data_IF_299526583151
#
_entry.id   IF_299526583151
#
_cell.length_a   1.000
_cell.length_b   1.000
_cell.length_c   1.000
_cell.angle_alpha   90.00
_cell.angle_beta   90.00
_cell.angle_gamma   90.00
#
_symmetry.space_group_name_H-M   'P 1'
#
loop_
_entity.id
_entity.type
_entity.pdbx_description
1 polymer ?
#
# COMPACT_ATOMS: atom_id res chain seq x y z
N UNK A 1 166.88 -68.01 133.40
CA UNK A 1 166.76 -66.74 133.04
C UNK A 1 165.46 -66.92 131.67
N UNK A 2 164.72 -66.07 131.97
CA UNK A 2 163.82 -65.21 132.03
C UNK A 2 163.84 -63.90 130.93
N UNK A 3 162.85 -63.26 130.39
CA UNK A 3 161.55 -63.44 130.50
C UNK A 3 160.42 -62.79 129.94
N UNK A 4 159.52 -62.94 130.54
CA UNK A 4 158.52 -61.87 129.86
C UNK A 4 157.56 -62.19 128.28
N UNK A 5 156.28 -62.21 128.18
CA UNK A 5 155.10 -62.01 126.87
C UNK A 5 154.41 -60.44 127.27
N UNK A 6 154.41 -59.57 126.17
CA UNK A 6 153.06 -59.40 126.21
C UNK A 6 152.64 -59.47 124.33
N UNK A 7 151.54 -59.63 123.96
CA UNK A 7 150.09 -59.39 124.66
C UNK A 7 149.14 -59.63 123.58
N UNK A 8 147.53 -60.25 123.78
CA UNK A 8 146.97 -60.58 122.93
C UNK A 8 146.05 -59.22 122.48
N UNK A 9 146.10 -58.55 123.08
CA UNK A 9 145.40 -57.61 123.64
C UNK A 9 145.29 -56.87 122.19
N UNK A 10 146.63 -56.23 121.96
CA UNK A 10 147.11 -55.53 120.46
C UNK A 10 146.32 -56.14 119.40
N UNK A 11 146.18 -57.40 119.24
CA UNK A 11 145.68 -58.17 118.08
C UNK A 11 144.25 -57.66 118.01
N UNK A 12 143.33 -57.88 118.91
CA UNK A 12 141.90 -57.61 119.25
C UNK A 12 141.99 -56.33 119.18
N UNK A 13 142.51 -55.27 119.32
CA UNK A 13 142.75 -54.26 119.14
C UNK A 13 142.24 -53.72 117.67
N UNK A 14 143.37 -53.92 116.89
CA UNK A 14 143.22 -53.99 116.03
C UNK A 14 142.03 -55.32 115.09
N UNK A 15 141.84 -55.85 115.43
CA UNK A 15 140.38 -56.47 114.61
C UNK A 15 138.80 -55.81 115.08
N UNK A 16 139.24 -55.27 116.63
CA UNK A 16 137.96 -54.29 116.62
C UNK A 16 138.18 -52.94 115.70
N UNK A 17 139.12 -52.43 115.45
CA UNK A 17 139.31 -51.02 114.60
C UNK A 17 138.90 -51.39 113.48
N UNK A 18 139.47 -52.39 113.08
CA UNK A 18 139.14 -53.28 111.45
C UNK A 18 137.65 -53.95 111.64
N UNK A 19 136.78 -54.19 112.54
CA UNK A 19 135.53 -54.55 112.51
C UNK A 19 134.72 -53.18 112.46
N UNK A 20 135.16 -51.76 112.96
CA UNK A 20 134.89 -50.79 113.11
C UNK A 20 134.81 -50.45 111.83
N UNK A 21 136.50 -49.72 111.20
CA UNK A 21 136.03 -50.11 110.18
C UNK A 21 135.40 -50.21 108.64
N UNK A 22 135.23 -51.82 108.81
CA UNK A 22 134.41 -52.59 108.02
C UNK A 22 132.94 -52.69 108.42
N UNK A 23 132.62 -52.13 109.16
CA UNK A 23 131.13 -51.11 109.76
C UNK A 23 130.72 -50.26 109.37
N UNK A 24 131.62 -49.28 109.48
CA UNK A 24 131.78 -47.83 108.83
C UNK A 24 131.79 -48.09 107.18
N UNK A 25 132.67 -49.28 106.60
CA UNK A 25 132.45 -49.34 105.31
C UNK A 25 131.44 -49.62 104.91
N UNK A 26 130.61 -50.38 106.01
CA UNK A 26 129.12 -51.52 105.21
C UNK A 26 127.69 -50.45 105.58
N UNK A 27 128.30 -49.27 106.16
CA UNK A 27 127.21 -48.26 106.48
C UNK A 27 127.37 -46.54 105.34
N UNK A 28 128.74 -47.45 104.88
CA UNK A 28 128.54 -46.65 103.53
C UNK A 28 128.20 -46.67 102.66
N UNK A 29 128.56 -47.92 102.53
CA UNK A 29 128.17 -49.04 100.86
C UNK A 29 126.69 -48.96 101.29
N UNK A 30 125.77 -49.10 102.57
CA UNK A 30 124.72 -48.54 103.15
C UNK A 30 124.09 -47.76 102.77
N UNK A 31 124.54 -46.19 102.85
CA UNK A 31 124.37 -44.93 102.53
C UNK A 31 124.41 -44.82 101.11
N UNK A 32 125.10 -45.63 100.33
CA UNK A 32 126.04 -45.50 99.16
C UNK A 32 124.30 -46.09 98.23
N UNK A 33 124.02 -47.29 99.03
CA UNK A 33 122.47 -48.02 97.66
C UNK A 33 121.37 -46.97 98.40
N UNK A 34 120.95 -46.59 99.70
CA UNK A 34 120.37 -45.72 99.94
C UNK A 34 120.01 -44.36 98.96
N UNK A 35 121.17 -43.83 98.74
CA UNK A 35 121.63 -42.53 97.76
C UNK A 35 121.44 -43.18 96.53
N UNK A 36 121.65 -44.20 95.98
CA UNK A 36 121.17 -44.67 94.18
C UNK A 36 119.64 -44.70 94.42
N UNK A 37 119.30 -45.70 95.19
CA UNK A 37 118.02 -46.08 95.30
C UNK A 37 116.89 -44.67 95.06
N UNK A 38 117.60 -43.73 96.37
CA UNK A 38 116.62 -42.49 96.43
C UNK A 38 117.12 -41.57 95.17
N UNK A 39 118.12 -41.85 94.48
CA UNK A 39 118.01 -41.16 92.74
C UNK A 39 117.42 -41.97 92.31
N UNK A 40 117.41 -43.00 91.70
CA UNK A 40 116.31 -43.76 91.08
C UNK A 40 114.84 -43.49 91.20
N UNK A 41 114.39 -43.01 92.62
CA UNK A 41 113.23 -43.08 93.06
C UNK A 41 113.21 -41.14 92.55
N UNK A 42 114.00 -40.64 92.24
CA UNK A 42 113.54 -39.30 91.60
C UNK A 42 113.46 -39.11 90.41
N UNK A 43 114.58 -39.92 89.68
CA UNK A 43 114.55 -39.88 88.17
C UNK A 43 113.45 -41.05 87.88
N UNK A 44 112.57 -41.94 88.37
CA UNK A 44 111.42 -42.20 87.96
C UNK A 44 110.62 -41.59 88.44
N UNK A 45 110.29 -40.79 89.23
CA UNK A 45 109.39 -39.42 89.71
C UNK A 45 109.52 -38.32 88.96
N UNK A 46 110.78 -37.99 88.24
CA UNK A 46 110.94 -37.04 86.98
C UNK A 46 110.15 -37.19 85.97
N UNK A 47 110.64 -38.54 85.63
CA UNK A 47 110.11 -39.04 84.01
C UNK A 47 108.77 -39.82 84.52
N UNK A 48 108.35 -39.75 85.45
CA UNK A 48 106.49 -39.65 85.25
C UNK A 48 105.78 -38.36 85.27
N UNK A 49 106.38 -37.53 86.07
CA UNK A 49 105.95 -35.89 85.77
C UNK A 49 106.34 -35.59 84.75
N UNK A 50 107.48 -35.92 83.85
CA UNK A 50 107.86 -35.58 82.42
C UNK A 50 106.27 -36.44 81.07
N UNK A 51 106.13 -37.50 81.58
CA UNK A 51 105.15 -37.54 80.83
C UNK A 51 103.85 -37.66 81.16
N UNK A 52 103.52 -37.21 82.24
CA UNK A 52 102.42 -36.48 82.15
C UNK A 52 102.34 -35.04 81.93
N UNK A 53 103.68 -34.34 82.31
CA UNK A 53 103.20 -33.01 81.73
C UNK A 53 103.01 -32.82 79.64
N UNK A 54 104.09 -34.40 78.96
CA UNK A 54 103.66 -34.52 78.12
C UNK A 54 102.41 -34.94 77.94
N UNK A 55 102.05 -35.73 78.53
CA UNK A 55 99.97 -36.31 78.01
C UNK A 55 99.37 -34.97 78.25
N UNK A 56 99.37 -34.06 79.51
CA UNK A 56 98.73 -32.66 79.42
C UNK A 56 98.19 -32.12 78.37
N UNK A 57 99.90 -31.61 78.03
CA UNK A 57 100.19 -31.03 76.65
C UNK A 57 99.70 -31.35 75.29
N UNK A 58 99.29 -32.80 75.60
CA UNK A 58 99.01 -33.60 74.26
C UNK A 58 97.18 -33.34 74.43
N UNK A 59 96.98 -33.42 75.22
CA UNK A 59 95.18 -33.48 75.87
C UNK A 59 94.57 -31.95 75.37
N UNK A 60 95.42 -30.67 76.29
CA UNK A 60 95.35 -29.53 75.96
C UNK A 60 95.56 -29.34 74.04
N UNK A 61 96.21 -30.20 73.52
CA UNK A 61 95.94 -29.57 71.97
C UNK A 61 95.28 -30.56 71.11
N UNK A 62 94.62 -31.33 71.76
CA UNK A 62 93.40 -32.20 71.20
C UNK A 62 92.38 -31.13 71.37
N UNK A 63 92.33 -30.89 72.89
CA UNK A 63 91.03 -30.05 73.20
C UNK A 63 91.01 -29.24 72.73
N UNK A 64 92.35 -27.64 72.05
CA UNK A 64 92.37 -27.10 71.30
C UNK A 64 91.68 -27.27 70.04
N UNK A 65 92.49 -28.49 69.01
CA UNK A 65 90.90 -29.01 68.15
C UNK A 65 89.82 -29.00 68.10
N UNK A 66 89.19 -29.83 68.98
CA UNK A 66 88.11 -30.19 69.17
C UNK A 66 87.08 -28.51 69.30
N UNK A 67 87.56 -27.89 70.34
CA UNK A 67 87.17 -26.16 69.89
C UNK A 67 87.20 -25.57 68.94
N UNK A 68 88.18 -25.56 68.39
CA UNK A 68 88.26 -24.71 66.49
C UNK A 68 87.05 -25.49 65.96
N UNK A 69 87.13 -27.33 65.81
CA UNK A 69 86.36 -27.77 65.15
C UNK A 69 84.83 -27.27 65.45
N UNK A 70 84.45 -27.20 66.79
CA UNK A 70 83.33 -26.87 67.32
C UNK A 70 82.77 -25.44 66.90
N UNK A 71 83.75 -24.31 67.12
CA UNK A 71 84.09 -23.17 66.21
C UNK A 71 83.51 -22.79 65.17
N UNK A 72 83.86 -23.99 64.22
CA UNK A 72 84.15 -23.63 62.96
C UNK A 72 82.56 -24.32 62.59
N UNK A 73 82.04 -25.63 63.02
CA UNK A 73 80.74 -26.40 62.88
C UNK A 73 79.80 -25.26 63.36
N UNK A 74 79.70 -24.22 64.39
CA UNK A 74 78.92 -23.56 64.45
C UNK A 74 78.73 -22.17 63.39
N UNK A 75 79.94 -22.18 62.97
CA UNK A 75 80.18 -20.67 61.89
C UNK A 75 79.47 -21.19 60.85
N UNK A 76 79.48 -22.54 60.33
CA UNK A 76 78.49 -23.20 59.08
C UNK A 76 77.45 -23.37 59.06
N UNK A 77 77.10 -23.46 60.52
CA UNK A 77 74.99 -24.31 60.72
C UNK A 77 74.69 -22.88 61.02
N UNK A 78 75.16 -21.59 61.66
CA UNK A 78 74.80 -20.01 61.19
C UNK A 78 74.83 -19.54 59.95
N UNK A 79 75.54 -19.77 59.06
CA UNK A 79 75.12 -19.59 57.81
C UNK A 79 74.37 -20.50 57.04
N UNK A 80 74.38 -21.91 57.62
CA UNK A 80 72.93 -22.46 56.85
C UNK A 80 71.67 -22.18 57.17
N UNK A 81 71.93 -21.64 58.62
CA UNK A 81 70.12 -21.10 59.09
C UNK A 81 70.22 -19.82 58.56
N UNK A 82 71.08 -18.94 58.22
CA UNK A 82 70.56 -17.55 57.54
C UNK A 82 70.61 -17.84 55.79
N UNK A 83 71.26 -18.72 55.75
CA UNK A 83 70.52 -19.29 53.76
C UNK A 83 69.20 -19.70 54.32
N UNK A 84 68.65 -20.50 54.78
CA UNK A 84 67.07 -21.09 55.48
C UNK A 84 66.12 -20.22 55.50
N UNK A 85 66.83 -18.94 55.62
CA UNK A 85 66.07 -17.86 56.13
C UNK A 85 65.59 -17.11 55.03
N UNK A 86 66.54 -16.83 53.95
CA UNK A 86 67.45 -15.88 52.89
C UNK A 86 66.09 -16.77 52.01
N UNK A 87 66.43 -18.43 51.69
CA UNK A 87 65.47 -19.00 50.80
C UNK A 87 63.58 -18.86 51.28
N UNK A 88 63.75 -18.81 52.64
CA UNK A 88 62.03 -19.20 53.48
C UNK A 88 61.70 -17.87 52.91
N UNK A 89 61.91 -16.50 52.91
CA UNK A 89 61.60 -15.24 52.72
C UNK A 89 61.71 -15.15 51.27
N UNK A 90 62.50 -15.56 50.15
CA UNK A 90 62.00 -16.14 48.33
C UNK A 90 61.04 -16.50 48.69
N UNK A 91 60.22 -17.67 48.94
CA UNK A 91 59.30 -19.09 49.15
C UNK A 91 58.24 -18.14 49.00
N UNK A 92 58.31 -17.12 50.21
CA UNK A 92 57.11 -16.63 50.67
C UNK A 92 57.04 -15.44 49.85
N UNK A 93 57.96 -14.67 49.11
CA UNK A 93 57.92 -13.64 47.96
C UNK A 93 57.57 -14.58 46.71
N UNK A 94 57.50 -15.92 46.12
CA UNK A 94 57.27 -16.22 45.65
C UNK A 94 55.57 -16.34 45.72
N UNK A 95 55.30 -17.41 46.57
CA UNK A 95 53.69 -17.35 46.89
C UNK A 95 53.13 -16.93 46.91
N UNK A 96 53.88 -15.44 46.95
CA UNK A 96 52.92 -14.46 47.12
C UNK A 96 52.52 -13.46 45.88
N UNK A 97 53.40 -13.61 45.04
CA UNK A 97 53.00 -13.53 43.55
C UNK A 97 52.62 -14.73 42.51
N UNK A 98 51.98 -15.90 43.06
CA UNK A 98 51.17 -16.90 42.66
C UNK A 98 50.10 -16.66 43.08
N UNK A 99 49.84 -16.31 44.63
CA UNK A 99 48.49 -15.63 44.57
C UNK A 99 47.87 -14.58 44.13
N UNK A 100 48.90 -13.34 43.65
CA UNK A 100 48.26 -12.19 42.85
C UNK A 100 48.34 -12.70 41.39
N UNK A 101 48.86 -13.74 40.80
CA UNK A 101 48.26 -14.40 39.82
C UNK A 101 47.50 -15.00 39.54
N UNK A 102 46.83 -15.52 40.63
CA UNK A 102 45.92 -16.63 40.25
C UNK A 102 44.15 -15.96 40.70
N UNK A 103 44.62 -14.50 41.81
CA UNK A 103 43.25 -13.70 41.87
C UNK A 103 43.04 -13.23 40.37
N UNK A 104 44.53 -12.10 39.70
CA UNK A 104 44.18 -11.40 38.43
C UNK A 104 43.84 -12.70 37.09
N UNK A 105 44.20 -14.03 37.24
CA UNK A 105 43.76 -15.18 36.17
C UNK A 105 42.41 -15.22 36.92
N UNK A 106 41.58 -15.35 37.92
CA UNK A 106 40.51 -15.50 38.33
C UNK A 106 39.58 -14.20 37.73
N UNK A 107 39.72 -13.08 38.32
CA UNK A 107 39.54 -11.71 37.60
C UNK A 107 39.33 -11.76 36.17
N UNK A 108 40.02 -11.91 35.45
CA UNK A 108 40.04 -12.12 34.11
C UNK A 108 39.11 -13.23 33.39
N UNK A 109 39.15 -14.06 34.00
CA UNK A 109 37.88 -15.64 33.76
C UNK A 109 36.32 -15.12 34.00
N UNK A 110 36.40 -14.23 34.92
CA UNK A 110 35.06 -13.44 35.05
C UNK A 110 34.85 -12.96 34.52
N UNK A 111 35.79 -12.15 33.96
CA UNK A 111 35.60 -10.80 33.28
C UNK A 111 35.19 -11.20 31.31
N UNK A 112 35.71 -13.03 31.26
CA UNK A 112 35.50 -13.50 29.78
C UNK A 112 34.02 -14.16 30.21
N UNK A 113 33.79 -14.31 31.14
CA UNK A 113 32.02 -14.44 31.48
C UNK A 113 30.65 -13.61 31.50
N UNK A 114 31.26 -12.74 31.82
CA UNK A 114 30.66 -11.37 31.98
C UNK A 114 30.73 -11.06 30.27
N UNK A 115 31.75 -10.69 29.59
CA UNK A 115 31.15 -10.91 28.28
C UNK A 115 30.80 -11.83 27.19
N UNK A 116 31.20 -13.39 27.54
CA UNK A 116 30.07 -14.30 26.61
C UNK A 116 28.57 -13.94 26.86
N UNK A 117 28.66 -13.63 28.49
CA UNK A 117 26.85 -13.11 28.93
C UNK A 117 26.47 -11.98 28.14
N UNK A 118 27.47 -10.53 27.93
CA UNK A 118 27.20 -9.72 27.16
C UNK A 118 26.86 -10.40 25.64
N UNK A 119 27.61 -11.06 24.98
CA UNK A 119 27.46 -11.34 23.80
C UNK A 119 26.03 -12.29 23.68
N UNK A 120 25.77 -13.22 24.10
CA UNK A 120 24.58 -13.88 24.22
C UNK A 120 23.25 -12.88 24.49
N UNK A 121 22.98 -11.73 24.69
CA UNK A 121 21.68 -11.06 25.16
C UNK A 121 21.96 -9.80 23.60
N UNK A 122 23.21 -9.89 23.07
CA UNK A 122 23.36 -9.01 21.64
C UNK A 122 22.51 -9.99 20.85
N UNK A 123 23.50 -11.34 20.80
CA UNK A 123 22.89 -12.23 20.11
C UNK A 123 21.66 -12.15 19.66
N UNK A 124 20.53 -12.76 21.19
CA UNK A 124 18.88 -12.30 21.25
C UNK A 124 18.51 -11.18 20.81
N UNK A 125 19.14 -10.01 21.01
CA UNK A 125 18.41 -8.37 20.98
C UNK A 125 18.31 -8.86 19.21
N UNK A 126 19.56 -8.84 18.65
CA UNK A 126 19.93 -8.95 16.83
C UNK A 126 18.78 -10.14 16.43
N UNK A 127 18.55 -11.17 16.76
CA UNK A 127 17.81 -12.60 16.50
C UNK A 127 16.39 -11.67 16.33
N UNK A 128 15.80 -11.12 17.99
CA UNK A 128 14.58 -10.75 17.70
C UNK A 128 14.26 -9.39 16.68
N UNK A 129 15.22 -8.73 16.85
CA UNK A 129 15.57 -7.24 15.83
C UNK A 129 15.01 -7.70 14.22
N UNK A 130 15.89 -9.20 13.56
CA UNK A 130 15.65 -9.74 12.59
C UNK A 130 13.87 -10.06 12.40
N UNK A 131 13.46 -11.06 13.64
CA UNK A 131 11.91 -11.66 13.61
C UNK A 131 11.03 -10.41 13.00
N UNK A 132 11.42 -9.03 14.10
CA UNK A 132 10.69 -7.95 13.94
C UNK A 132 10.92 -7.50 12.44
N UNK A 133 11.87 -7.79 11.84
CA UNK A 133 11.62 -6.71 9.88
C UNK A 133 11.49 -7.95 9.63
N UNK A 134 11.63 -8.96 9.99
CA UNK A 134 10.74 -10.26 8.55
C UNK A 134 9.08 -9.51 8.86
N UNK A 135 8.55 -9.93 10.22
CA UNK A 135 7.21 -9.38 10.07
C UNK A 135 6.70 -8.16 9.93
N UNK A 136 7.49 -6.94 9.39
CA UNK A 136 7.49 -5.69 8.73
C UNK A 136 7.60 -5.95 7.14
N UNK A 137 8.90 -6.54 6.62
CA UNK A 137 8.73 -7.00 5.66
C UNK A 137 7.30 -7.61 4.68
N UNK A 138 6.65 -9.09 5.13
CA UNK A 138 5.78 -9.36 5.34
C UNK A 138 4.48 -8.44 5.35
N UNK A 139 4.15 -7.66 6.92
CA UNK A 139 2.80 -6.52 6.39
C UNK A 139 3.25 -5.63 4.74
N UNK A 140 4.68 -5.66 4.37
CA UNK A 140 4.60 -4.37 3.48
C UNK A 140 4.18 -5.40 2.23
N UNK A 141 4.78 -6.52 1.94
CA UNK A 141 4.25 -7.28 0.70
C UNK A 141 2.58 -7.35 1.14
N UNK A 142 2.41 -7.95 2.00
CA UNK A 142 0.57 -8.17 1.86
C UNK A 142 -0.04 -7.01 1.91
N UNK A 143 0.39 -5.71 2.01
CA UNK A 143 -0.25 -4.30 1.43
C UNK A 143 0.57 -4.07 0.24
N UNK A 144 1.17 -4.79 -0.58
CA UNK A 144 1.87 -3.93 -2.13
C UNK A 144 1.11 -5.43 -3.13
N UNK A 145 0.44 -6.49 -2.27
CA UNK A 145 -0.51 -7.69 -3.11
C UNK A 145 -1.78 -6.62 -2.75
N UNK A 146 -2.37 -6.02 -2.04
CA UNK A 146 -4.12 -5.75 -1.81
C UNK A 146 -3.46 -4.05 -2.44
N UNK A 147 -2.50 -3.66 -2.77
CA UNK A 147 -2.53 -2.51 -4.09
C UNK A 147 -2.59 -3.24 -5.50
N UNK A 148 -1.61 -4.12 -5.79
CA UNK A 148 -1.57 -4.60 -7.10
C UNK A 148 -2.69 -5.44 -7.77
N UNK A 149 -3.74 -5.80 -6.40
CA UNK A 149 -5.25 -6.08 -6.40
C UNK A 149 -6.40 -5.04 -6.82
N UNK A 150 -6.28 -4.06 -6.17
CA UNK A 150 -7.24 -2.66 -6.61
C UNK A 150 -6.17 -2.35 -7.97
N UNK A 151 -5.33 -2.04 -8.23
CA UNK A 151 -4.73 -1.68 -9.66
C UNK A 151 -5.85 -2.87 -10.83
N UNK A 152 -5.78 -4.07 -10.20
CA UNK A 152 -6.40 -4.84 -11.45
C UNK A 152 -7.72 -4.59 -11.27
N UNK A 153 -8.19 -4.47 -10.20
CA UNK A 153 -9.73 -4.02 -10.61
C UNK A 153 -10.38 -2.38 -10.79
N UNK A 154 -8.68 -2.10 -11.18
CA UNK A 154 -9.22 -0.28 -11.50
C UNK A 154 -9.48 -0.84 -12.82
N UNK A 155 -8.30 -1.80 -13.63
CA UNK A 155 -7.63 -1.76 -15.05
C UNK A 155 -9.22 -2.65 -15.36
N UNK A 156 -9.84 -3.64 -14.88
CA UNK A 156 -10.96 -4.11 -14.90
C UNK A 156 -12.10 -3.25 -15.09
N UNK A 157 -12.18 -1.86 -14.58
CA UNK A 157 -13.53 -0.40 -14.67
C UNK A 157 -12.96 -0.01 -15.95
N UNK A 158 -12.02 -0.10 -16.44
CA UNK A 158 -11.45 0.75 -17.42
C UNK A 158 -11.66 0.45 -18.54
N UNK A 159 -11.36 -1.40 -18.93
CA UNK A 159 -11.85 -1.84 -20.26
C UNK A 159 -13.58 -1.75 -20.11
N UNK A 160 -14.08 -1.94 -18.86
CA UNK A 160 -15.40 -2.19 -18.81
C UNK A 160 -16.32 -1.03 -19.72
N UNK A 161 -15.40 0.64 -19.05
CA UNK A 161 -15.73 1.79 -19.56
C UNK A 161 -15.42 2.27 -21.23
N UNK A 162 -14.42 1.34 -21.72
CA UNK A 162 -14.02 1.50 -23.00
C UNK A 162 -14.85 0.78 -23.89
N UNK A 163 -15.57 -0.60 -23.08
CA UNK A 163 -16.28 -1.11 -23.95
C UNK A 163 -17.88 -0.35 -23.60
N UNK A 164 -18.18 0.24 -23.30
CA UNK A 164 -19.36 0.72 -22.84
C UNK A 164 -19.41 2.43 -23.99
N UNK A 165 -17.96 2.79 -24.12
CA UNK A 165 -17.71 3.82 -25.04
C UNK A 165 -17.83 3.59 -26.76
N UNK A 166 -17.16 2.54 -27.00
CA UNK A 166 -17.26 1.79 -28.09
C UNK A 166 -18.85 1.84 -28.39
N UNK A 167 -19.56 1.25 -27.82
CA UNK A 167 -21.14 1.14 -27.50
C UNK A 167 -22.36 1.96 -27.81
N UNK A 168 -21.67 3.22 -27.27
CA UNK A 168 -22.17 4.52 -27.20
C UNK A 168 -21.58 5.05 -28.85
N UNK A 169 -20.36 5.02 -29.22
CA UNK A 169 -20.06 5.13 -30.50
C UNK A 169 -20.99 4.09 -31.60
N UNK A 170 -21.17 3.17 -31.41
CA UNK A 170 -21.83 2.55 -32.88
C UNK A 170 -23.38 2.61 -32.80
N UNK A 171 -23.91 3.45 -31.09
CA UNK A 171 -25.45 3.47 -31.11
C UNK A 171 -24.98 5.11 -32.12
N UNK A 172 -24.35 5.70 -31.63
CA UNK A 172 -24.57 7.07 -32.06
C UNK A 172 -24.42 7.34 -34.33
N UNK A 173 -23.33 6.51 -34.90
CA UNK A 173 -23.04 6.05 -36.02
C UNK A 173 -24.73 5.28 -36.33
N UNK A 174 -25.47 4.77 -35.27
CA UNK A 174 -26.72 3.76 -36.36
C UNK A 174 -27.58 4.98 -35.97
N UNK A 175 -27.71 5.92 -34.91
CA UNK A 175 -28.51 6.94 -35.27
C UNK A 175 -27.98 8.38 -36.32
N UNK A 176 -27.03 8.57 -36.38
CA UNK A 176 -26.50 9.40 -37.77
C UNK A 176 -27.20 8.71 -39.18
N UNK A 177 -26.77 7.58 -38.95
CA UNK A 177 -27.56 6.73 -40.63
C UNK A 177 -28.50 6.71 -40.37
N UNK A 178 -29.69 6.59 -39.64
CA UNK A 178 -31.27 6.70 -39.44
C UNK A 178 -31.32 8.34 -40.31
N UNK A 179 -30.82 9.43 -39.35
CA UNK A 179 -30.80 10.72 -40.02
C UNK A 179 -30.56 10.77 -40.89
N UNK A 180 -29.93 10.71 -41.32
CA UNK A 180 -29.03 10.54 -43.22
C UNK A 180 -30.64 9.94 -44.16
N UNK A 181 -31.11 8.52 -43.66
CA UNK A 181 -31.68 7.68 -44.21
C UNK A 181 -33.51 8.76 -44.35
N UNK A 182 -33.57 9.62 -43.41
CA UNK A 182 -34.95 10.63 -42.96
C UNK A 182 -34.84 11.30 -43.88
N UNK A 183 -33.78 12.21 -43.71
CA UNK A 183 -33.46 13.72 -44.47
C UNK A 183 -33.44 13.07 -45.71
N UNK A 184 -33.04 12.06 -46.47
CA UNK A 184 -33.43 11.44 -47.47
C UNK A 184 -34.54 11.21 -47.87
N UNK A 185 -35.46 10.44 -47.51
CA UNK A 185 -36.75 10.48 -47.78
C UNK A 185 -38.16 11.48 -47.44
N UNK A 186 -36.88 12.29 -46.80
CA UNK A 186 -37.92 14.25 -46.48
C UNK A 186 -37.85 14.96 -47.83
N UNK A 187 -36.26 14.45 -48.44
CA UNK A 187 -35.91 15.09 -49.76
C UNK A 187 -36.86 14.42 -51.05
N UNK A 188 -37.03 13.09 -51.14
CA UNK A 188 -37.11 12.17 -52.03
C UNK A 188 -38.90 12.37 -52.18
N UNK A 189 -39.26 12.54 -50.77
CA UNK A 189 -40.97 12.58 -50.63
C UNK A 189 -41.20 14.48 -51.34
N UNK A 190 -40.38 15.24 -51.43
CA UNK A 190 -40.07 16.89 -51.45
C UNK A 190 -39.77 17.14 -52.89
N UNK A 191 -39.00 16.27 -53.31
CA UNK A 191 -39.02 16.21 -55.29
C UNK A 191 -40.37 15.47 -55.59
N UNK A 192 -40.73 14.82 -55.07
CA UNK A 192 -41.91 14.31 -55.60
C UNK A 192 -43.33 15.24 -55.64
N UNK A 193 -43.19 15.75 -54.55
CA UNK A 193 -44.32 16.91 -54.69
C UNK A 193 -44.44 18.04 -55.31
N UNK A 194 -42.75 18.19 -55.38
CA UNK A 194 -42.63 19.92 -56.46
C UNK A 194 -42.62 18.84 -57.97
N UNK A 195 -42.35 17.82 -58.15
CA UNK A 195 -42.77 17.39 -59.82
C UNK A 195 -44.29 16.61 -60.05
N UNK A 196 -44.92 16.89 -58.88
CA UNK A 196 -46.62 16.64 -59.12
C UNK A 196 -47.00 18.31 -59.16
N UNK A 197 -46.48 19.19 -58.65
CA UNK A 197 -46.69 20.25 -58.58
C UNK A 197 -46.48 21.10 -60.31
N UNK A 198 -45.52 21.00 -61.03
CA UNK A 198 -44.44 21.01 -62.24
C UNK A 198 -46.05 20.17 -62.91
N UNK A 199 -46.03 19.25 -62.99
CA UNK A 199 -47.06 18.40 -63.77
C UNK A 199 -48.50 18.95 -63.28
N UNK A 200 -49.02 19.68 -62.27
CA UNK A 200 -50.71 20.35 -62.42
C UNK A 200 -50.37 21.92 -62.99
N UNK A 201 -49.64 22.51 -62.53
CA UNK A 201 -49.32 23.80 -63.60
C UNK A 201 -49.55 23.75 -64.92
N UNK A 202 -48.44 22.73 -65.07
CA UNK A 202 -48.41 22.03 -66.81
C UNK A 202 -49.80 22.10 -67.35
N UNK A 203 -50.60 20.60 -66.51
CA UNK A 203 -52.40 20.65 -67.01
C UNK A 203 -53.14 22.18 -66.62
N UNK A 204 -52.70 22.82 -65.74
CA UNK A 204 -53.58 24.41 -66.23
C UNK A 204 -53.41 25.10 -66.82
N UNK A 205 -51.70 25.03 -67.78
CA UNK A 205 -51.24 25.67 -68.79
C UNK A 205 -51.98 25.14 -69.93
N UNK A 206 -52.02 24.08 -70.07
CA UNK A 206 -52.53 23.21 -71.01
C UNK A 206 -53.84 23.46 -70.96
N UNK A 207 -54.91 23.51 -70.58
CA UNK A 207 -56.39 23.38 -70.33
C UNK A 207 -56.44 25.21 -70.56
N UNK A 208 -55.92 25.93 -70.07
CA UNK A 208 -55.91 27.45 -69.90
C UNK A 208 -55.55 27.91 -71.43
N UNK A 209 -54.11 27.32 -72.68
CA UNK A 209 -54.40 27.30 -74.05
C UNK A 209 -55.42 26.59 -74.31
N UNK A 210 -55.97 25.85 -74.44
CA UNK A 210 -57.25 25.08 -75.06
C UNK A 210 -58.55 25.79 -74.76
N UNK A 211 -58.92 26.42 -73.42
CA UNK A 211 -59.68 27.15 -73.75
C UNK A 211 -59.85 28.84 -74.64
N UNK A 212 -58.28 29.12 -74.50
CA UNK A 212 -57.87 30.31 -75.23
C UNK A 212 -58.21 29.96 -76.62
N UNK A 213 -58.13 28.63 -77.25
CA UNK A 213 -58.31 28.34 -78.45
C UNK A 213 -59.46 27.57 -78.73
N UNK A 214 -60.35 27.23 -78.00
CA UNK A 214 -61.77 27.18 -77.76
C UNK A 214 -62.56 28.34 -78.35
N UNK A 215 -62.06 29.59 -77.38
CA UNK A 215 -62.53 30.64 -77.60
C UNK A 215 -62.60 31.42 -78.11
N UNK A 216 -61.74 31.39 -79.49
CA UNK A 216 -60.91 32.10 -81.02
C UNK A 216 -61.80 31.02 -81.74
N UNK A 217 -62.03 29.72 -81.73
CA UNK A 217 -63.34 28.77 -82.10
C UNK A 217 -64.42 29.49 -82.00
N UNK A 218 -65.06 30.02 -80.87
CA UNK A 218 -66.55 30.11 -80.70
C UNK A 218 -66.54 31.42 -81.36
N UNK A 219 -65.46 32.56 -81.33
CA UNK A 219 -65.77 33.54 -81.74
C UNK A 219 -65.74 33.55 -83.31
N UNK A 220 -65.02 32.73 -84.05
CA UNK A 220 -65.11 32.62 -85.07
C UNK A 220 -66.53 31.94 -86.13
N UNK A 221 -66.91 31.14 -84.60
CA UNK A 221 -68.13 30.69 -85.40
C UNK A 221 -68.87 31.86 -85.33
N UNK A 222 -68.98 32.96 -84.27
CA UNK A 222 -70.05 33.32 -83.98
C UNK A 222 -69.99 34.81 -85.48
N UNK A 223 -68.62 35.36 -85.64
CA UNK A 223 -68.27 35.68 -87.17
C UNK A 223 -69.17 35.11 -88.31
N UNK A 224 -68.70 33.75 -88.66
CA UNK A 224 -69.71 32.76 -89.52
C UNK A 224 -70.94 33.10 -89.31
N UNK A 225 -71.59 33.05 -87.83
CA UNK A 225 -72.90 33.38 -87.94
C UNK A 225 -73.38 34.75 -88.15
N UNK A 226 -72.99 35.96 -88.25
CA UNK A 226 -72.98 37.04 -88.27
C UNK A 226 -73.15 37.38 -89.91
N UNK A 227 -72.37 36.42 -90.30
CA UNK A 227 -71.93 36.75 -91.65
C UNK A 227 -72.94 36.10 -92.48
N UNK A 228 -73.40 34.99 -91.96
CA UNK A 228 -74.55 34.44 -92.61
C UNK A 228 -75.86 34.59 -92.57
N UNK A 229 -76.19 35.56 -91.15
CA UNK A 229 -77.15 36.26 -90.76
C UNK A 229 -77.24 37.64 -91.97
N UNK A 230 -76.28 38.12 -92.16
CA UNK A 230 -76.05 39.41 -92.89
C UNK A 230 -76.18 38.75 -94.45
N UNK A 231 -75.65 37.79 -94.85
CA UNK A 231 -76.26 36.96 -96.08
C UNK A 231 -77.60 36.24 -95.76
N UNK A 232 -78.30 36.38 -94.86
CA UNK A 232 -79.89 36.12 -95.51
C UNK A 232 -80.69 37.17 -95.03
N UNK A 233 -80.67 38.41 -95.04
CA UNK A 233 -80.69 39.55 -94.84
C UNK A 233 -80.63 40.23 -95.96
N UNK A 234 -79.54 39.86 -97.03
CA UNK A 234 -78.95 40.65 -97.99
C UNK A 234 -79.89 40.17 -98.85
N UNK A 235 -79.77 38.33 -99.20
CA UNK A 235 -81.40 37.60 -99.76
C UNK A 235 -82.60 37.92 -99.24
N UNK A 236 -83.17 38.90 -98.31
CA UNK A 236 -84.37 39.01 -97.76
C UNK A 236 -84.48 40.39 -98.48
N UNK A 237 -83.78 40.88 -98.35
CA UNK A 237 -83.39 42.16 -99.25
C UNK A 237 -83.88 42.36 -100.78
N UNK A 238 -83.58 41.71 -101.67
CA UNK A 238 -82.90 40.89 -102.47
C UNK A 238 -84.63 40.54 -103.46
N UNK A 239 -84.91 39.44 -101.98
CA UNK A 239 -86.44 39.09 -102.22
C UNK A 239 -87.73 40.29 -102.90
N UNK A 240 -87.18 40.97 -101.87
CA UNK A 240 -88.52 42.35 -101.21
C UNK A 240 -88.00 43.21 -102.61
N UNK A 241 -86.80 43.42 -103.16
CA UNK A 241 -86.48 44.02 -104.37
C UNK A 241 -87.16 43.38 -105.66
N UNK A 242 -87.14 42.10 -105.36
CA UNK A 242 -87.86 41.51 -106.75
C UNK A 242 -89.06 41.52 -106.31
N UNK A 243 -89.98 41.11 -105.36
CA UNK A 243 -91.19 41.68 -104.95
C UNK A 243 -92.07 42.59 -105.27
N UNK A 244 -90.98 43.74 -104.95
CA UNK A 244 -91.34 45.17 -105.94
C UNK A 244 -91.44 45.42 -106.93
N UNK A 245 -90.45 44.71 -107.64
CA UNK A 245 -90.40 44.67 -108.82
C UNK A 245 -91.60 43.70 -109.70
N UNK A 246 -91.56 42.56 -109.15
CA UNK A 246 -93.07 41.81 -109.54
C UNK A 246 -94.40 42.63 -109.19
N UNK A 247 -94.39 42.98 -107.76
CA UNK A 247 -95.49 44.59 -108.51
C UNK A 247 -95.54 45.51 -109.12
N UNK A 248 -94.28 46.15 -109.60
CA UNK A 248 -94.77 46.64 -110.66
C UNK A 248 -94.66 46.06 -111.78
N UNK A 249 -93.85 44.90 -112.04
CA UNK A 249 -94.70 44.33 -113.47
C UNK A 249 -96.11 43.89 -113.70
N UNK A 250 -96.64 43.02 -112.05
CA UNK A 250 -98.33 42.77 -111.95
C UNK A 250 -98.97 44.19 -112.08
N UNK A 251 -98.45 45.46 -111.77
CA UNK A 251 -98.70 47.03 -112.26
C UNK A 251 -98.83 47.45 -113.44
N UNK A 252 -97.61 47.08 -114.18
CA UNK A 252 -97.74 47.06 -115.61
C UNK A 252 -98.64 46.13 -116.71
N UNK A 253 -98.38 44.50 -116.22
CA UNK A 253 -99.65 44.48 -116.67
C UNK A 253 -101.15 44.60 -116.80
N UNK A 254 -101.18 45.16 -115.44
CA UNK A 254 -102.71 45.80 -114.91
C UNK A 254 -102.83 46.97 -116.08
N UNK A 255 -102.00 47.46 -116.37
CA UNK A 255 -102.08 48.80 -117.08
C UNK A 255 -101.96 48.59 -118.73
N UNK A 256 -101.12 47.22 -118.85
CA UNK A 256 -101.44 46.39 -119.93
C UNK A 256 -103.00 45.53 -120.51
N UNK A 257 -103.55 45.12 -118.93
CA UNK A 257 -104.70 44.71 -119.17
C UNK A 257 -105.61 45.78 -119.38
N UNK A 258 -105.90 46.70 -118.30
CA UNK A 258 -106.61 47.87 -118.87
C UNK A 258 -106.77 48.25 -120.20
N UNK A 259 -105.43 48.32 -120.95
CA UNK A 259 -105.48 48.45 -122.11
C UNK A 259 -106.41 47.51 -123.41
N UNK A 260 -106.12 46.15 -122.32
CA UNK A 260 -106.79 44.97 -123.59
C UNK A 260 -108.14 44.96 -122.81
N UNK A 261 -108.51 45.03 -121.91
CA UNK A 261 -110.07 45.37 -121.77
C UNK A 261 -110.81 46.33 -122.16
N UNK A 262 -109.70 47.91 -122.62
CA UNK A 262 -110.54 48.74 -124.07
C UNK A 262 -110.66 47.80 -125.59
N UNK A 263 -110.06 47.06 -125.44
CA UNK A 263 -109.53 45.68 -126.72
C UNK A 263 -110.09 44.64 -126.66
N UNK A 264 -110.84 44.25 -125.92
CA UNK A 264 -111.65 42.87 -126.01
C UNK A 264 -111.64 41.62 -126.39
N UNK A 265 -109.93 41.55 -125.00
CA UNK A 265 -109.35 40.04 -125.03
C UNK A 265 -109.22 39.05 -124.05
N UNK A 266 -109.60 37.88 -123.59
CA UNK A 266 -110.18 37.51 -122.07
C UNK A 266 -109.40 36.20 -122.42
N UNK A 267 -109.32 35.63 -121.25
CA UNK A 267 -109.09 34.34 -120.09
C UNK A 267 -107.36 34.42 -120.27
N UNK A 268 -106.98 33.82 -119.31
CA UNK A 268 -107.33 33.72 -117.75
C UNK A 268 -106.39 33.21 -117.14
N UNK A 269 -106.42 33.13 -115.60
CA UNK A 269 -105.40 32.40 -114.73
C UNK A 269 -105.48 31.18 -114.60
N UNK A 270 -104.50 30.45 -114.04
CA UNK A 270 -104.35 29.16 -113.24
C UNK A 270 -102.98 29.00 -112.78
N UNK A 271 -102.38 28.86 -111.99
CA UNK A 271 -102.83 28.51 -110.42
C UNK A 271 -102.01 26.98 -111.00
N UNK A 272 -100.50 26.85 -109.89
CA UNK A 272 -100.70 25.77 -108.71
C UNK A 272 -99.29 24.94 -108.88
N UNK A 273 -98.87 24.16 -107.78
CA UNK A 273 -98.21 22.56 -107.74
C UNK A 273 -96.70 22.83 -108.20
N UNK A 274 -96.22 22.12 -107.30
CA UNK A 274 -96.28 20.75 -106.32
C UNK A 274 -95.37 21.38 -105.37
N UNK A 275 -95.99 20.85 -104.02
CA UNK A 275 -95.00 19.82 -102.96
C UNK A 275 -95.07 18.74 -103.14
N UNK A 276 -94.49 17.74 -102.23
CA UNK A 276 -93.83 17.84 -100.95
C UNK A 276 -92.85 16.66 -101.00
N UNK A 277 -92.51 16.00 -100.00
CA UNK A 277 -92.22 16.16 -98.73
C UNK A 277 -90.90 15.65 -97.78
N UNK A 278 -91.11 16.33 -96.60
CA UNK A 278 -89.82 16.16 -95.69
C UNK A 278 -90.30 15.45 -94.10
N UNK A 279 -89.34 14.43 -93.69
CA UNK A 279 -89.23 14.97 -92.35
C UNK A 279 -87.53 14.49 -91.97
N UNK A 280 -87.36 14.71 -90.77
CA UNK A 280 -87.65 14.10 -89.44
C UNK A 280 -87.01 15.05 -88.15
N UNK A 281 -87.42 14.31 -87.11
CA UNK A 281 -86.66 14.78 -85.55
C UNK A 281 -86.81 13.36 -84.71
N UNK A 282 -85.74 13.39 -83.43
CA UNK A 282 -86.02 14.69 -82.13
C UNK A 282 -84.36 14.78 -81.74
N UNK A 283 -83.78 15.08 -80.81
CA UNK A 283 -84.19 15.75 -79.52
C UNK A 283 -84.50 14.75 -77.64
N UNK A 284 -83.86 15.52 -76.67
CA UNK A 284 -83.76 15.33 -75.82
C UNK A 284 -82.76 14.99 -75.09
N UNK A 285 -82.84 15.33 -73.12
CA UNK A 285 -81.31 15.46 -72.83
C UNK A 285 -80.85 14.63 -71.81
N UNK A 286 -80.28 14.66 -70.59
CA UNK A 286 -79.42 13.54 -69.62
C UNK A 286 -79.76 13.84 -68.27
N UNK A 287 -79.61 13.06 -67.66
CA UNK A 287 -78.78 13.26 -65.97
C UNK A 287 -78.11 12.56 -65.36
N UNK A 288 -76.86 13.06 -64.85
CA UNK A 288 -75.81 12.54 -63.88
C UNK A 288 -76.12 11.39 -62.66
N UNK A 289 -74.37 11.02 -61.82
CA UNK A 289 -74.39 10.17 -61.33
C UNK A 289 -74.39 9.52 -59.96
N UNK A 290 -74.14 8.90 -59.08
CA UNK A 290 -73.94 8.49 -57.79
C UNK A 290 -72.52 8.25 -57.94
N UNK A 291 -71.46 7.87 -56.33
CA UNK A 291 -71.75 8.57 -55.31
C UNK A 291 -69.95 8.38 -54.32
N UNK A 292 -70.32 8.54 -53.11
CA UNK A 292 -68.65 8.99 -52.39
C UNK A 292 -68.18 7.73 -52.14
N UNK A 293 -66.96 8.53 -51.50
CA UNK A 293 -65.70 7.42 -50.83
C UNK A 293 -66.19 7.53 -49.18
N UNK A 294 -65.59 6.21 -48.62
CA UNK A 294 -65.45 6.25 -46.96
C UNK A 294 -63.90 5.25 -46.96
N UNK A 295 -63.48 5.54 -46.15
CA UNK A 295 -62.48 5.30 -45.19
C UNK A 295 -61.85 4.13 -44.63
N UNK A 296 -60.99 3.09 -44.69
CA UNK A 296 -60.65 2.25 -43.21
C UNK A 296 -60.46 2.71 -41.61
N UNK A 297 -60.84 1.87 -40.80
CA UNK A 297 -60.63 2.26 -39.61
C UNK A 297 -58.89 2.18 -39.10
N UNK A 298 -58.69 3.21 -37.76
CA UNK A 298 -57.37 3.00 -37.25
C UNK A 298 -57.18 2.49 -36.11
N UNK A 299 -56.55 1.69 -35.05
CA UNK A 299 -56.41 0.69 -34.14
C UNK A 299 -56.39 1.42 -32.69
N UNK A 300 -57.09 1.13 -31.61
CA UNK A 300 -57.04 0.98 -30.72
C UNK A 300 -55.62 1.27 -29.61
N UNK A 301 -55.21 2.33 -29.04
CA UNK A 301 -54.26 2.45 -27.90
C UNK A 301 -53.83 1.57 -26.92
N UNK A 302 -52.88 2.27 -26.24
CA UNK A 302 -52.81 1.39 -24.80
C UNK A 302 -53.13 2.11 -23.62
N UNK A 303 -52.86 1.96 -22.56
CA UNK A 303 -53.16 2.78 -21.27
C UNK A 303 -52.23 2.39 -20.30
N UNK A 304 -50.97 3.37 -20.35
CA UNK A 304 -50.60 4.25 -18.70
C UNK A 304 -50.12 2.86 -17.76
N UNK A 305 -48.55 2.94 -17.39
CA UNK A 305 -48.61 3.13 -15.74
C UNK A 305 -48.54 1.78 -14.74
N UNK A 306 -47.48 1.95 -14.07
CA UNK A 306 -47.03 2.13 -12.86
C UNK A 306 -47.58 1.15 -11.54
N UNK A 307 -46.90 -0.22 -11.93
CA UNK A 307 -46.69 -0.99 -10.31
C UNK A 307 -45.64 0.21 -9.74
N UNK A 308 -46.31 0.56 -8.72
CA UNK A 308 -45.39 1.15 -7.75
C UNK A 308 -45.48 0.99 -6.48
N UNK A 309 -44.75 0.32 -5.75
CA UNK A 309 -44.27 0.08 -4.03
C UNK A 309 -45.44 -1.09 -3.25
N UNK A 310 -45.56 -1.61 -3.25
CA UNK A 310 -45.55 -3.02 -2.05
C UNK A 310 -44.54 -3.75 -1.97
N UNK A 311 -43.92 -4.23 -0.71
CA UNK A 311 -44.13 -4.92 0.56
C UNK A 311 -42.79 -4.54 1.02
N UNK A 312 -43.15 -3.90 2.23
CA UNK A 312 -42.22 -3.04 3.89
C UNK A 312 -41.84 -4.32 3.98
N UNK A 313 -40.15 -4.36 3.56
CA UNK A 313 -39.61 -4.77 4.95
C UNK A 313 -38.72 -3.70 6.07
N UNK A 314 -39.29 -4.24 7.03
CA UNK A 314 -39.82 -2.99 8.27
C UNK A 314 -38.86 -3.47 9.37
N UNK A 315 -37.48 -3.82 8.66
CA UNK A 315 -36.59 -3.94 9.89
C UNK A 315 -35.74 -2.38 10.19
N UNK A 316 -35.43 -2.20 11.58
CA UNK A 316 -35.11 -0.98 12.37
C UNK A 316 -34.08 -0.40 11.92
N UNK A 317 -34.20 1.02 10.85
CA UNK A 317 -33.01 2.06 10.38
C UNK A 317 -32.80 2.80 12.09
N UNK A 318 -31.30 2.01 12.12
CA UNK A 318 -30.78 2.98 13.36
C UNK A 318 -31.32 4.46 12.96
N UNK A 319 -31.44 5.12 14.33
CA UNK A 319 -31.75 6.43 14.48
C UNK A 319 -30.49 7.24 13.78
N UNK A 320 -29.33 6.84 14.16
CA UNK A 320 -28.16 7.86 13.45
C UNK A 320 -27.51 7.07 13.13
N UNK A 321 -26.87 7.61 11.68
CA UNK A 321 -26.33 7.11 10.79
C UNK A 321 -24.43 6.74 11.19
N UNK A 322 -23.83 5.84 10.38
CA UNK A 322 -22.38 6.16 10.59
C UNK A 322 -22.06 7.59 10.55
N UNK A 323 -22.46 8.29 10.05
CA UNK A 323 -21.76 9.20 9.51
C UNK A 323 -22.20 10.19 10.98
N UNK A 324 -23.27 10.80 11.68
CA UNK A 324 -23.30 11.48 12.60
C UNK A 324 -22.79 10.67 13.48
N UNK A 325 -22.73 9.63 13.84
CA UNK A 325 -21.76 8.77 15.08
C UNK A 325 -20.47 9.18 14.95
N UNK A 326 -19.79 9.41 13.64
CA UNK A 326 -18.16 9.45 13.78
C UNK A 326 -18.34 11.23 14.03
N UNK A 327 -19.05 11.98 12.86
CA UNK A 327 -19.02 13.47 13.51
C UNK A 327 -19.19 13.85 15.26
N UNK A 328 -19.76 13.12 15.97
CA UNK A 328 -20.23 13.37 16.91
C UNK A 328 -18.84 13.17 18.06
N UNK A 329 -18.34 11.62 17.47
CA UNK A 329 -17.43 11.29 17.82
C UNK A 329 -15.92 12.08 18.02
N UNK A 330 -15.86 12.83 16.62
CA UNK A 330 -14.69 13.47 16.46
C UNK A 330 -14.43 15.05 17.67
N UNK A 331 -16.14 15.46 17.27
CA UNK A 331 -16.00 16.73 18.06
C UNK A 331 -15.97 16.26 19.60
N UNK A 332 -16.51 15.51 20.46
CA UNK A 332 -16.06 14.82 21.27
C UNK A 332 -14.46 14.81 22.19
N UNK A 333 -14.06 13.97 21.02
CA UNK A 333 -12.53 14.08 20.94
C UNK A 333 -11.99 15.14 20.97
N UNK A 334 -12.14 15.93 20.19
CA UNK A 334 -11.38 17.41 20.01
C UNK A 334 -11.53 18.55 21.51
N UNK A 335 -12.71 18.27 21.74
CA UNK A 335 -13.21 19.15 22.96
C UNK A 335 -12.88 18.43 24.12
N UNK A 336 -12.47 16.95 24.41
CA UNK A 336 -11.47 16.60 25.08
C UNK A 336 -10.27 16.79 24.90
N UNK A 337 -9.60 16.89 23.68
CA UNK A 337 -8.27 17.52 23.77
C UNK A 337 -8.33 18.58 23.96
N UNK A 338 -8.93 19.57 23.63
CA UNK A 338 -8.61 20.64 24.45
C UNK A 338 -9.06 21.24 26.01
N UNK A 339 -10.17 20.53 26.28
CA UNK A 339 -10.12 20.49 27.73
C UNK A 339 -8.84 19.87 28.68
N UNK A 340 -8.61 18.51 28.04
CA UNK A 340 -6.88 18.10 28.81
C UNK A 340 -5.65 19.19 28.40
N UNK A 341 -5.89 20.25 27.39
CA UNK A 341 -4.91 21.17 27.29
C UNK A 341 -4.77 22.59 27.25
N UNK A 342 -6.04 22.28 28.09
CA UNK A 342 -6.54 23.68 29.44
C UNK A 342 -5.83 22.97 31.20
N UNK A 343 -5.49 21.87 31.06
CA UNK A 343 -4.70 21.11 32.39
C UNK A 343 -5.91 20.68 33.16
N UNK A 344 -7.33 20.39 32.93
CA UNK A 344 -8.23 19.71 33.87
C UNK A 344 -8.44 18.36 33.73
N UNK A 345 -8.77 17.42 34.30
CA UNK A 345 -8.70 15.68 34.86
C UNK A 345 -9.64 15.37 33.93
N UNK A 346 -9.36 14.60 32.51
CA UNK A 346 -10.23 14.22 31.40
C UNK A 346 -10.02 12.44 31.86
N UNK A 347 -9.87 12.30 33.34
CA UNK A 347 -9.24 10.79 33.26
C UNK A 347 -10.74 10.08 32.82
N UNK A 348 -11.68 10.18 33.30
CA UNK A 348 -13.31 10.00 33.51
C UNK A 348 -14.02 9.96 31.93
N UNK A 349 -14.04 10.94 31.20
CA UNK A 349 -13.94 10.96 29.74
C UNK A 349 -13.06 10.59 28.83
N UNK A 350 -11.86 10.03 29.13
CA UNK A 350 -10.81 8.76 28.52
C UNK A 350 -11.57 7.87 28.77
N UNK A 351 -12.42 6.94 29.91
CA UNK A 351 -12.89 5.82 29.82
C UNK A 351 -14.22 5.97 29.09
N UNK A 352 -15.03 7.10 29.35
CA UNK A 352 -16.14 6.86 28.62
C UNK A 352 -15.63 7.35 27.06
N UNK A 353 -15.24 7.64 26.53
CA UNK A 353 -14.46 7.89 25.22
C UNK A 353 -14.20 6.49 24.82
N UNK A 354 -13.32 5.83 25.70
CA UNK A 354 -12.54 4.03 24.73
C UNK A 354 -14.52 3.98 24.56
N UNK A 355 -15.15 3.50 25.75
CA UNK A 355 -16.40 2.96 25.69
C UNK A 355 -16.77 3.07 24.30
N UNK A 356 -17.26 4.43 24.43
CA UNK A 356 -17.71 5.12 22.52
C UNK A 356 -17.06 4.27 21.63
N UNK A 357 -15.58 3.97 21.64
CA UNK A 357 -15.23 3.47 20.49
C UNK A 357 -15.33 2.41 20.13
N UNK A 358 -14.92 1.50 21.20
CA UNK A 358 -15.61 0.49 21.37
C UNK A 358 -16.78 0.12 20.74
N UNK A 359 -18.18 0.62 21.54
CA UNK A 359 -19.16 0.58 20.63
C UNK A 359 -19.52 1.25 18.83
N UNK A 360 -18.60 2.07 19.00
CA UNK A 360 -18.49 2.54 17.20
C UNK A 360 -17.79 1.22 16.49
N UNK A 361 -17.01 0.70 16.85
CA UNK A 361 -16.18 -0.60 16.53
C UNK A 361 -16.79 -1.57 16.18
N UNK A 362 -17.90 -1.74 17.04
CA UNK A 362 -18.92 -3.07 17.01
C UNK A 362 -20.12 -3.35 16.40
N UNK A 363 -20.40 -1.94 16.31
CA UNK A 363 -21.32 -1.46 14.96
C UNK A 363 -22.78 -0.63 15.97
N UNK A 364 -22.61 -0.64 16.95
CA UNK A 364 -23.55 0.01 17.86
C UNK A 364 -23.27 1.66 17.86
N UNK A 365 -24.02 1.84 16.65
CA UNK A 365 -23.56 3.38 16.19
C UNK A 365 -24.47 4.51 17.59
N UNK A 366 -25.58 4.16 17.47
CA UNK A 366 -26.67 4.66 18.78
C UNK A 366 -25.63 4.82 19.99
N UNK A 367 -25.08 3.92 20.81
CA UNK A 367 -25.07 3.79 22.30
C UNK A 367 -23.43 5.00 21.47
N UNK A 368 -22.15 4.18 20.65
CA UNK A 368 -21.43 5.25 20.73
C UNK A 368 -21.88 6.52 20.51
N UNK A 369 -23.12 7.59 19.69
CA UNK A 369 -23.77 8.33 19.99
C UNK A 369 -24.51 9.26 20.63
N UNK A 370 -24.61 8.55 21.81
CA UNK A 370 -25.49 9.06 23.33
C UNK A 370 -24.03 8.97 24.09
N UNK A 371 -22.87 7.82 24.39
CA UNK A 371 -21.90 7.94 24.97
C UNK A 371 -21.11 9.35 24.42
N UNK A 372 -20.93 9.95 23.32
CA UNK A 372 -19.75 10.68 22.72
C UNK A 372 -20.86 12.32 23.04
N UNK A 373 -22.10 12.44 22.93
CA UNK A 373 -23.43 13.31 23.18
C UNK A 373 -23.00 13.75 24.52
N UNK A 374 -22.87 13.10 25.87
CA UNK A 374 -22.40 12.79 27.20
C UNK A 374 -21.06 13.25 27.66
N UNK A 375 -20.37 12.81 27.09
CA UNK A 375 -19.40 13.76 26.57
C UNK A 375 -18.78 14.80 26.04
N UNK A 376 -19.24 15.24 25.37
CA UNK A 376 -19.84 17.00 24.97
C UNK A 376 -20.66 17.49 26.46
N UNK A 377 -21.84 16.97 26.34
CA UNK A 377 -22.60 17.81 27.73
C UNK A 377 -21.45 17.75 28.91
N UNK A 378 -20.84 16.89 29.55
CA UNK A 378 -20.10 17.45 30.68
C UNK A 378 -18.74 17.91 30.79
N UNK A 379 -18.23 18.13 29.24
CA UNK A 379 -17.28 19.16 28.67
C UNK A 379 -17.82 20.40 28.45
N UNK A 380 -19.12 20.48 27.81
CA UNK A 380 -19.48 22.14 28.00
C UNK A 380 -20.28 22.60 29.66
N UNK A 381 -20.80 21.63 29.92
CA UNK A 381 -21.68 22.05 31.54
C UNK A 381 -21.09 22.36 32.68
N UNK A 382 -19.82 22.89 32.24
CA UNK A 382 -18.75 23.44 32.97
C UNK A 382 -17.66 24.35 32.79
N UNK A 383 -18.07 25.46 32.59
CA UNK A 383 -17.82 26.70 32.14
C UNK A 383 -16.27 26.87 32.06
N UNK A 384 -15.42 27.33 30.67
CA UNK A 384 -14.06 27.55 31.67
C UNK A 384 -13.43 29.10 31.53
N UNK A 385 -12.76 28.66 33.09
CA UNK A 385 -12.39 30.03 33.08
C UNK A 385 -11.54 30.61 32.14
N UNK A 386 -11.60 32.53 32.02
CA UNK A 386 -11.22 32.92 30.98
C UNK A 386 -10.13 33.68 31.75
#
# INVERSE_FOLDING_TARGET
MASEKPSLVLLDAVKAQASKLRETKNALDARQKELDALRAELDTRSAALESQAARLKAERGEFAQEKEQVVAARSSMDKDIAGMRMERDKASSEERRVQDWARTLNDREKGIKDREDQVKRLEHDLTDHLKESERKIQALVEREELSAQRERALADTIDRLTVMERGMADRDRKLAKREEELIRLQNERLNALEAREREMLKISEEMYARQKESAVQHDSFVDLQTTLKEELISLASEREKLAVKEKSLLEAEKYITAALEASGIEIPMETESNNPPPPLAPEIRPPRPPAAQAPPPAPPMEPMRDEIFEEESSEAKPRVSRADALERMTKALETAKRVRDTGRNVSEIRKVLKQARAAFEGGDYETATRLASDILRDLEAVPLPR
#
